data_IF_849807142256
#
_entry.id   IF_849807142256
#
_cell.length_a   1.000
_cell.length_b   1.000
_cell.length_c   1.000
_cell.angle_alpha   90.00
_cell.angle_beta   90.00
_cell.angle_gamma   90.00
#
_symmetry.space_group_name_H-M   'P 1'
#
loop_
_entity.id
_entity.type
_entity.pdbx_description
1 polymer ?
#
# COMPACT_ATOMS: atom_id res chain seq x y z
N UNK A 1 8.58 -4.90 -15.83
CA UNK A 1 8.95 -4.59 -14.43
C UNK A 1 8.16 -3.22 -14.36
N UNK A 2 8.38 -2.95 -13.03
CA UNK A 2 7.70 -1.65 -12.95
C UNK A 2 8.98 -0.95 -11.55
N UNK A 3 8.81 0.50 -12.04
CA UNK A 3 9.59 0.98 -11.60
C UNK A 3 8.77 1.50 -10.58
N UNK A 4 9.39 1.86 -9.13
CA UNK A 4 8.67 2.33 -8.47
C UNK A 4 8.70 3.51 -7.71
N UNK A 5 7.84 4.31 -8.20
CA UNK A 5 7.37 5.96 -7.80
C UNK A 5 7.25 6.16 -6.16
N UNK A 6 7.47 5.08 -5.45
CA UNK A 6 6.85 5.06 -3.75
C UNK A 6 7.91 6.52 -2.98
N UNK A 7 8.96 6.47 -2.97
CA UNK A 7 9.81 7.39 -2.78
C UNK A 7 10.06 9.11 -3.36
N UNK A 8 9.18 9.15 -4.34
CA UNK A 8 9.23 10.41 -4.93
C UNK A 8 8.37 11.33 -4.48
N UNK A 9 8.60 11.79 -3.58
CA UNK A 9 8.41 12.72 -2.36
C UNK A 9 7.67 13.77 -3.26
N UNK A 10 8.27 14.16 -4.18
CA UNK A 10 8.52 15.17 -4.98
C UNK A 10 7.55 15.00 -6.68
N UNK A 11 6.72 16.14 -7.00
CA UNK A 11 5.65 16.27 -8.27
C UNK A 11 7.30 15.88 -9.43
N UNK A 12 8.20 16.77 -9.10
CA UNK A 12 9.28 16.74 -10.00
C UNK A 12 9.73 15.44 -10.98
N UNK A 13 9.67 13.91 -10.20
CA UNK A 13 10.35 12.76 -10.58
C UNK A 13 8.96 12.37 -11.42
N UNK A 14 7.76 13.06 -11.84
CA UNK A 14 6.88 12.21 -12.76
C UNK A 14 7.67 11.96 -14.33
N UNK A 15 8.54 13.10 -14.96
CA UNK A 15 8.75 13.34 -15.96
C UNK A 15 9.64 12.01 -16.32
N UNK A 16 10.89 11.88 -15.05
CA UNK A 16 12.04 10.78 -15.42
C UNK A 16 10.90 9.61 -15.31
N UNK A 17 10.02 9.37 -14.30
CA UNK A 17 9.66 8.04 -14.30
C UNK A 17 8.94 7.54 -15.72
N UNK A 18 8.50 8.26 -16.49
CA UNK A 18 7.82 8.03 -17.40
C UNK A 18 8.61 8.04 -18.76
N UNK A 19 9.56 8.66 -18.70
CA UNK A 19 10.57 8.58 -19.43
C UNK A 19 11.13 7.20 -19.53
N UNK A 20 11.85 6.75 -18.09
CA UNK A 20 11.72 5.07 -17.81
C UNK A 20 10.95 4.37 -18.26
N UNK A 21 9.75 4.58 -17.84
CA UNK A 21 8.59 3.48 -18.45
C UNK A 21 8.54 3.43 -19.71
N UNK A 22 8.78 4.40 -20.37
CA UNK A 22 8.72 4.22 -22.09
C UNK A 22 9.98 3.80 -22.90
N UNK A 23 10.75 4.49 -22.19
CA UNK A 23 12.24 3.95 -22.63
C UNK A 23 12.85 2.26 -22.98
N UNK A 24 11.88 1.95 -21.89
CA UNK A 24 12.39 0.06 -21.54
C UNK A 24 11.13 -0.55 -22.81
N UNK A 25 11.64 -0.69 -24.06
CA UNK A 25 11.05 -1.41 -24.70
C UNK A 25 10.90 -3.03 -24.92
N UNK A 26 11.75 -3.92 -24.62
CA UNK A 26 12.01 -4.69 -24.37
C UNK A 26 11.01 -5.90 -23.45
N UNK A 27 10.46 -5.13 -22.53
CA UNK A 27 9.80 -5.47 -21.64
C UNK A 27 8.09 -4.56 -21.05
N UNK A 28 6.83 -5.08 -20.58
CA UNK A 28 5.80 -3.68 -20.19
C UNK A 28 6.42 -3.59 -18.92
N UNK A 29 7.18 -2.19 -18.62
CA UNK A 29 7.33 -1.25 -17.66
C UNK A 29 6.32 -0.29 -17.31
N UNK A 30 5.91 -0.73 -15.55
CA UNK A 30 4.85 0.61 -15.74
C UNK A 30 5.35 1.10 -14.05
N UNK A 31 4.41 1.87 -13.52
CA UNK A 31 5.27 2.49 -12.66
C UNK A 31 3.98 2.20 -11.53
N UNK A 32 4.52 2.41 -10.38
CA UNK A 32 4.52 2.14 -8.93
C UNK A 32 4.29 3.67 -8.29
N UNK A 33 2.61 4.27 -8.24
CA UNK A 33 2.29 5.21 -7.55
C UNK A 33 2.13 5.21 -6.05
N UNK A 34 2.20 6.22 -5.20
CA UNK A 34 1.89 5.89 -3.56
C UNK A 34 0.63 6.68 -3.33
N UNK A 35 -0.07 6.18 -2.15
CA UNK A 35 -1.36 6.80 -1.54
C UNK A 35 -1.06 7.50 -0.56
N UNK A 36 -1.76 8.32 -0.38
CA UNK A 36 -1.13 9.24 0.80
C UNK A 36 -2.56 9.54 1.48
N UNK A 37 -2.99 8.94 2.61
CA UNK A 37 -4.08 9.51 3.00
C UNK A 37 -4.27 11.01 3.67
N UNK A 38 -2.43 11.34 4.51
CA UNK A 38 -2.83 12.24 5.42
C UNK A 38 -1.84 13.43 4.44
N UNK A 39 -1.84 13.75 2.85
CA UNK A 39 -1.97 14.43 2.26
C UNK A 39 -2.31 14.70 1.05
N UNK A 40 -3.46 15.55 1.64
CA UNK A 40 -4.21 15.97 0.38
C UNK A 40 -3.92 17.04 -0.96
N UNK A 41 -3.34 17.18 -0.66
CA UNK A 41 -2.15 18.56 -1.79
C UNK A 41 -1.58 17.64 -2.45
N UNK A 42 -0.78 16.21 -2.15
CA UNK A 42 -0.24 15.75 -2.91
C UNK A 42 -0.85 14.51 -3.78
N UNK A 43 -1.54 14.06 -3.15
CA UNK A 43 -2.78 13.18 -4.21
C UNK A 43 -3.57 14.16 -5.05
N UNK A 44 -3.63 15.04 -4.89
CA UNK A 44 -4.41 16.03 -5.52
C UNK A 44 -3.68 16.77 -6.67
N UNK A 45 -2.70 16.27 -6.69
CA UNK A 45 -1.16 16.89 -8.14
C UNK A 45 -1.58 15.81 -8.82
N UNK A 46 -1.21 14.48 -8.06
CA UNK A 46 -1.17 13.38 -8.72
C UNK A 46 -1.98 13.10 -9.35
N UNK A 47 -3.25 13.54 -8.90
CA UNK A 47 -4.64 13.23 -9.87
C UNK A 47 -4.87 14.07 -11.05
N UNK A 48 -4.58 15.72 -10.86
CA UNK A 48 -4.22 16.58 -11.56
C UNK A 48 -3.56 16.09 -13.60
N UNK A 49 -2.53 15.36 -12.35
CA UNK A 49 -1.93 14.63 -13.74
C UNK A 49 -1.61 13.45 -14.17
N UNK A 50 -3.46 12.53 -14.08
CA UNK A 50 -3.59 11.48 -14.61
C UNK A 50 -3.68 11.28 -15.50
N UNK A 51 -3.75 11.82 -16.44
CA UNK A 51 -3.79 11.73 -18.15
C UNK A 51 -2.06 11.38 -18.42
N UNK A 52 -1.29 11.81 -17.73
CA UNK A 52 0.25 11.95 -18.09
C UNK A 52 0.70 9.91 -17.53
N UNK A 53 -0.49 9.17 -17.66
CA UNK A 53 -0.20 7.82 -16.98
C UNK A 53 -1.10 7.31 -17.84
N UNK A 54 -1.91 7.78 -19.09
CA UNK A 54 -2.97 6.75 -19.42
C UNK A 54 -1.93 5.79 -20.27
N UNK A 55 -0.99 5.49 -20.73
CA UNK A 55 -0.19 4.38 -21.28
C UNK A 55 0.62 3.41 -20.31
N UNK A 56 0.63 4.01 -19.33
CA UNK A 56 1.03 3.54 -18.45
C UNK A 56 0.71 2.25 -17.47
N UNK A 57 1.69 1.38 -17.34
CA UNK A 57 0.50 0.06 -16.56
C UNK A 57 1.05 0.72 -14.90
N UNK A 58 -0.07 0.85 -14.73
CA UNK A 58 -0.07 2.00 -13.16
C UNK A 58 -0.12 0.37 -11.82
N UNK A 59 0.54 0.07 -10.93
CA UNK A 59 0.66 -0.10 -9.56
C UNK A 59 0.25 1.10 -8.48
N UNK A 60 -0.17 0.57 -7.65
CA UNK A 60 -0.33 1.22 -6.23
C UNK A 60 0.89 0.49 -5.27
N UNK A 61 1.14 1.91 -4.55
CA UNK A 61 1.50 1.70 -2.88
C UNK A 61 0.48 1.92 -2.02
N UNK A 62 -0.30 1.62 -0.86
CA UNK A 62 -1.41 1.67 -0.33
C UNK A 62 -0.96 2.75 0.70
N UNK A 63 -1.52 2.93 0.99
CA UNK A 63 -1.44 3.98 2.42
C UNK A 63 -0.62 3.73 3.90
N UNK A 64 0.73 3.85 3.99
CA UNK A 64 1.67 3.39 4.84
C UNK A 64 1.79 4.84 6.08
N UNK A 65 2.09 5.70 5.95
CA UNK A 65 2.63 6.76 6.76
C UNK A 65 1.20 6.68 8.11
N UNK A 66 0.24 6.86 7.72
CA UNK A 66 -0.92 7.87 8.72
C UNK A 66 -1.80 6.24 9.17
N UNK A 67 -1.50 4.95 8.60
CA UNK A 67 -2.19 3.98 8.74
C UNK A 67 -1.84 3.03 9.82
N UNK A 68 -2.43 2.25 10.31
CA UNK A 68 -1.94 0.71 11.55
C UNK A 68 -2.90 -0.07 11.06
N UNK A 69 -2.30 -1.30 10.67
CA UNK A 69 -3.04 -2.29 9.99
C UNK A 69 -3.23 -2.95 11.43
N UNK A 70 -2.20 -3.10 12.30
CA UNK A 70 -1.82 -4.00 13.57
C UNK A 70 -2.76 -3.21 14.60
N UNK A 71 -3.96 -2.38 14.19
CA UNK A 71 -4.49 -1.35 15.31
C UNK A 71 -5.89 -2.76 16.01
N UNK A 72 -6.23 -2.11 17.12
CA UNK A 72 -6.78 -3.06 17.85
C UNK A 72 -8.81 -2.27 17.54
N UNK A 73 -9.26 -3.42 17.39
CA UNK A 73 -11.02 -3.17 17.20
C UNK A 73 -11.24 -2.33 17.95
N UNK A 74 -12.50 -1.42 17.34
CA UNK A 74 -13.14 0.13 18.19
C UNK A 74 -12.11 0.66 18.41
N UNK A 75 -10.66 1.22 17.90
CA UNK A 75 -10.18 1.90 17.71
C UNK A 75 -10.30 3.18 16.41
N UNK A 76 -9.40 4.37 16.73
CA UNK A 76 -10.19 5.21 15.89
C UNK A 76 -9.03 4.73 14.99
N UNK A 77 -7.72 4.16 15.13
CA UNK A 77 -6.84 3.71 14.18
C UNK A 77 -6.92 2.76 13.40
N UNK A 78 -7.71 1.92 13.85
CA UNK A 78 -8.70 0.81 12.73
C UNK A 78 -9.22 1.44 11.71
N UNK A 79 -10.16 2.94 12.22
CA UNK A 79 -10.78 3.17 11.46
C UNK A 79 -10.56 3.83 10.86
N UNK A 80 -9.70 4.40 10.83
CA UNK A 80 -8.16 5.33 10.27
C UNK A 80 -7.75 4.53 8.83
N UNK A 81 -7.64 3.38 9.67
CA UNK A 81 -6.86 2.65 7.92
C UNK A 81 -8.03 1.90 7.84
N UNK A 82 -8.89 1.43 7.72
CA UNK A 82 -10.22 1.36 6.73
C UNK A 82 -10.53 2.44 5.91
N UNK A 83 -10.80 3.35 6.60
CA UNK A 83 -10.68 4.64 5.42
C UNK A 83 -10.17 5.12 4.78
N UNK A 84 -8.99 5.25 5.04
CA UNK A 84 -7.38 5.16 3.99
C UNK A 84 -7.77 4.53 3.07
N UNK A 85 -8.00 3.01 3.38
CA UNK A 85 -8.10 1.84 2.19
C UNK A 85 -9.24 2.12 1.36
N UNK A 86 -9.98 2.68 1.92
CA UNK A 86 -11.44 2.35 0.89
C UNK A 86 -11.15 3.89 0.17
N UNK A 87 -10.85 4.98 0.58
CA UNK A 87 -9.90 5.90 -0.51
C UNK A 87 -8.88 5.88 -1.40
N UNK A 88 -8.19 5.11 -0.95
CA UNK A 88 -6.93 4.41 -1.64
C UNK A 88 -7.88 3.58 -2.72
N UNK A 89 -9.03 2.71 -2.61
CA UNK A 89 -9.55 2.17 -3.93
C UNK A 89 -10.15 2.52 -4.56
N UNK A 90 -10.89 4.28 -4.22
CA UNK A 90 -10.99 5.41 -5.25
C UNK A 90 -10.28 5.44 -6.06
N UNK A 91 -8.66 5.96 -5.82
CA UNK A 91 -7.52 6.34 -6.44
C UNK A 91 -7.27 5.06 -7.48
N UNK A 92 -7.50 3.74 -6.76
CA UNK A 92 -6.80 2.22 -8.23
C UNK A 92 -7.88 2.57 -9.05
N UNK A 93 -9.32 2.52 -8.73
CA UNK A 93 -9.87 3.06 -9.62
C UNK A 93 -10.35 4.01 -10.88
N UNK A 94 -10.07 5.15 -10.20
CA UNK A 94 -10.12 6.17 -10.71
C UNK A 94 -8.19 6.09 -12.20
N UNK A 95 -7.58 5.48 -11.56
CA UNK A 95 -6.17 4.97 -12.03
C UNK A 95 -6.18 3.73 -13.01
N UNK A 96 -7.40 3.52 -12.97
CA UNK A 96 -7.41 1.51 -13.41
C UNK A 96 -6.31 1.30 -13.33
N UNK A 97 -5.79 1.12 -12.02
CA UNK A 97 -5.01 0.02 -11.43
C UNK A 97 -4.34 -1.39 -11.17
N UNK A 98 -3.65 -1.83 -11.58
CA UNK A 98 -3.40 -3.69 -11.66
C UNK A 98 -3.32 -3.92 -9.94
N UNK A 99 -2.30 -3.59 -9.26
CA UNK A 99 -2.51 -4.20 -7.62
C UNK A 99 -2.11 -2.85 -7.08
N UNK A 100 -2.39 -3.25 -5.87
CA UNK A 100 -1.89 -2.15 -4.36
C UNK A 100 -1.15 -3.10 -3.67
N UNK A 101 -0.22 -2.74 -3.34
CA UNK A 101 0.19 -3.30 -1.93
C UNK A 101 -0.50 -2.85 -0.26
N UNK A 102 0.26 -3.57 0.37
CA UNK A 102 -0.87 -3.50 1.81
C UNK A 102 0.21 -3.95 2.76
N UNK A 103 0.26 -2.68 4.10
CA UNK A 103 1.81 -2.87 4.28
C UNK A 103 1.18 -3.63 5.55
N UNK A 104 1.45 -5.25 6.18
CA UNK A 104 1.32 -5.51 7.43
C UNK A 104 1.04 -5.08 8.99
N UNK A 105 1.65 -3.65 9.00
CA UNK A 105 1.59 -3.10 10.10
C UNK A 105 2.64 -1.82 9.53
N UNK A 106 2.63 -0.40 10.31
CA UNK A 106 3.26 0.84 10.44
C UNK A 106 4.64 0.62 11.21
N UNK A 107 5.71 0.40 9.75
CA UNK A 107 7.20 0.73 10.90
C UNK A 107 7.51 1.45 11.71
N UNK A 108 7.48 0.30 12.74
CA UNK A 108 8.22 1.13 14.53
C UNK A 108 8.95 0.66 15.21
N UNK A 109 8.98 0.55 16.18
CA UNK A 109 9.46 -0.64 17.14
C UNK A 109 8.00 -0.95 17.87
N UNK A 110 8.02 -2.61 17.66
CA UNK A 110 7.30 -3.52 18.89
C UNK A 110 7.68 -4.19 19.61
N UNK A 111 7.18 -3.78 20.82
CA UNK A 111 7.43 -4.56 22.10
C UNK A 111 6.73 -5.92 21.75
N UNK A 112 7.89 -6.72 22.15
CA UNK A 112 8.03 -8.87 21.78
C UNK A 112 6.50 -8.83 22.33
N UNK A 113 6.45 -8.65 24.05
CA UNK A 113 5.09 -9.25 24.53
C UNK A 113 3.40 -8.59 23.47
N UNK A 114 3.32 -7.95 22.69
CA UNK A 114 2.44 -7.48 22.23
C UNK A 114 2.42 -7.96 20.98
N UNK A 115 3.39 -8.32 20.23
CA UNK A 115 3.63 -9.07 18.68
C UNK A 115 2.76 -10.41 18.15
N UNK A 116 2.17 -10.77 19.24
CA UNK A 116 1.44 -12.13 19.04
C UNK A 116 -0.19 -11.27 18.92
N UNK A 117 -1.03 -10.25 19.58
CA UNK A 117 -1.85 -9.60 19.27
C UNK A 117 -1.85 -8.94 18.96
N UNK A 118 -0.81 -8.03 17.95
CA UNK A 118 -0.92 -7.29 17.03
C UNK A 118 -1.34 -7.93 15.86
N UNK A 119 -0.43 -9.09 15.58
CA UNK A 119 -0.66 -10.49 14.32
C UNK A 119 -2.04 -10.27 14.05
N UNK A 120 -3.08 -10.70 15.14
CA UNK A 120 -4.48 -10.74 15.40
C UNK A 120 -5.00 -9.95 14.97
N UNK A 121 -4.82 -8.83 15.12
CA UNK A 121 -5.34 -7.20 14.76
C UNK A 121 -4.94 -7.13 13.32
N UNK A 122 -3.57 -7.38 12.95
CA UNK A 122 -3.10 -7.49 11.63
C UNK A 122 -4.50 -8.02 10.26
N UNK A 123 -4.11 -9.15 11.28
CA UNK A 123 -4.94 -10.24 10.26
C UNK A 123 -6.71 -9.90 9.91
N UNK A 124 -7.01 -9.48 11.09
CA UNK A 124 -8.89 -9.50 11.14
C UNK A 124 -8.85 -7.66 10.20
N UNK A 125 -7.63 -7.06 10.26
CA UNK A 125 -7.94 -6.03 9.74
C UNK A 125 -7.64 -6.16 7.77
N UNK A 126 -6.78 -6.65 7.90
CA UNK A 126 -6.54 -7.00 6.70
C UNK A 126 -7.78 -7.79 5.65
N UNK A 127 -8.12 -8.86 6.61
CA UNK A 127 -9.42 -9.51 5.80
C UNK A 127 -10.40 -8.48 5.63
N UNK A 128 -10.77 -7.48 7.02
CA UNK A 128 -11.82 -6.57 6.24
C UNK A 128 -11.58 -5.93 5.43
N UNK A 129 -10.09 -5.28 4.72
CA UNK A 129 -10.19 -4.40 3.94
C UNK A 129 -10.13 -5.40 2.33
N UNK A 130 -9.65 -6.57 2.84
CA UNK A 130 -9.81 -7.37 1.55
C UNK A 130 -10.86 -8.01 1.37
N UNK A 131 -12.21 -8.08 1.88
CA UNK A 131 -13.19 -8.13 1.64
C UNK A 131 -13.58 -6.77 0.75
N UNK A 132 -13.17 -5.81 1.19
CA UNK A 132 -13.72 -4.35 0.35
C UNK A 132 -12.94 -4.29 -0.90
N UNK A 133 -12.03 -4.68 -0.95
CA UNK A 133 -11.24 -4.84 -2.04
C UNK A 133 -11.75 -5.80 -3.11
N UNK A 134 -12.25 -7.32 -2.62
CA UNK A 134 -12.54 -8.25 -3.82
C UNK A 134 -13.59 -7.69 -3.96
N UNK A 135 -14.80 -7.27 -3.37
CA UNK A 135 -16.49 -6.54 -3.67
C UNK A 135 -15.96 -5.28 -5.15
N UNK A 136 -14.83 -4.33 -4.95
CA UNK A 136 -14.73 -3.54 -5.98
C UNK A 136 -13.58 -4.20 -7.05
N UNK A 137 -13.39 -5.67 -7.11
CA UNK A 137 -12.24 -6.09 -7.80
C UNK A 137 -10.68 -5.34 -8.05
N UNK A 138 -9.94 -4.96 -6.72
CA UNK A 138 -9.18 -4.28 -6.00
C UNK A 138 -8.28 -5.85 -6.21
N UNK A 139 -6.93 -5.48 -6.73
CA UNK A 139 -5.99 -6.36 -6.49
C UNK A 139 -5.10 -6.25 -5.63
N UNK A 140 -5.02 -6.82 -4.51
CA UNK A 140 -4.22 -6.44 -2.85
C UNK A 140 -3.46 -7.37 -3.07
N UNK A 141 -1.83 -7.32 -2.78
CA UNK A 141 -0.58 -7.41 -2.36
C UNK A 141 -0.36 -7.24 -0.78
N UNK A 142 -0.42 -7.89 -0.01
CA UNK A 142 0.56 -8.30 1.07
C UNK A 142 1.90 -8.02 1.40
N UNK A 143 2.95 -6.82 1.54
CA UNK A 143 3.54 -7.25 2.38
C UNK A 143 4.17 -6.86 3.83
N UNK A 144 5.04 -7.53 4.08
CA UNK A 144 5.71 -8.02 5.59
C UNK A 144 6.49 -6.71 5.82
N UNK A 145 6.55 -5.82 6.23
CA UNK A 145 7.75 -4.78 6.71
C UNK A 145 8.12 -4.70 7.52
N UNK A 146 9.21 -4.13 8.14
CA UNK A 146 10.33 -4.30 9.18
C UNK A 146 11.47 -4.99 9.41
N UNK A 147 12.45 -4.80 8.57
CA UNK A 147 13.84 -5.52 8.68
C UNK A 147 15.30 -5.15 8.97
N UNK A 148 14.80 -3.83 9.28
CA UNK A 148 16.19 -3.05 8.81
C UNK A 148 16.56 -2.57 10.69
N UNK A 149 15.41 -2.64 11.45
CA UNK A 149 15.70 -2.75 12.53
C UNK A 149 15.60 -3.71 13.43
N UNK A 150 15.86 -3.96 14.51
CA UNK A 150 15.65 -5.31 15.85
C UNK A 150 14.32 -4.59 16.20
N UNK A 151 13.02 -5.75 16.83
CA UNK A 151 12.41 -5.24 16.92
C UNK A 151 10.77 -4.82 16.26
N UNK A 152 11.37 -4.36 14.86
CA UNK A 152 10.25 -3.65 13.89
C UNK A 152 9.82 -4.89 12.88
N UNK A 153 10.01 -5.85 13.07
CA UNK A 153 9.34 -7.19 12.64
C UNK A 153 8.14 -7.62 13.06
N UNK A 154 7.27 -7.59 12.66
CA UNK A 154 5.51 -8.30 12.79
C UNK A 154 5.23 -9.84 12.56
N UNK A 155 5.78 -10.10 11.52
CA UNK A 155 5.58 -11.37 11.28
C UNK A 155 7.07 -11.84 10.82
N UNK A 156 7.53 -12.82 11.24
CA UNK A 156 8.72 -13.60 11.01
C UNK A 156 8.34 -14.64 9.86
N UNK A 157 9.36 -15.08 8.75
CA UNK A 157 9.26 -15.75 7.97
C UNK A 157 7.75 -16.75 7.83
N UNK A 158 8.17 -17.76 8.70
CA UNK A 158 6.33 -18.49 8.67
C UNK A 158 5.79 -18.08 9.25
N UNK A 159 5.27 -17.19 10.51
CA UNK A 159 4.39 -16.48 10.33
C UNK A 159 3.66 -15.28 9.42
N UNK A 160 4.23 -15.23 8.29
CA UNK A 160 3.94 -14.42 7.24
C UNK A 160 3.40 -15.21 6.39
N UNK A 161 3.94 -16.51 6.08
CA UNK A 161 3.14 -17.40 4.94
C UNK A 161 2.19 -18.04 5.16
N UNK A 162 2.03 -18.80 6.71
CA UNK A 162 0.64 -19.37 7.44
C UNK A 162 -0.53 -17.99 7.32
N UNK A 163 0.18 -16.64 7.77
CA UNK A 163 -0.90 -15.53 7.67
C UNK A 163 -2.21 -15.99 6.33
N UNK A 164 -1.61 -16.28 5.06
CA UNK A 164 -2.32 -16.06 3.82
C UNK A 164 -3.61 -17.59 4.22
N UNK A 165 -3.54 -18.54 5.05
CA UNK A 165 -4.29 -19.44 5.21
C UNK A 165 -5.06 -18.76 6.29
N UNK A 166 -5.11 -18.05 6.97
CA UNK A 166 -6.23 -16.65 7.51
C UNK A 166 -6.78 -15.58 7.06
N UNK A 167 -6.24 -15.41 5.54
CA UNK A 167 -6.92 -14.61 4.70
C UNK A 167 -7.34 -14.82 3.63
#
# INVERSE_FOLDING_TARGET
IITNAAFCANYDNYDFLLDVAHSVTATRTGIELSIYSDKPEFMKNQQDQKARFADVPITFHGPFTDVEAASAPGTLDRQRFIDAYKYAFDVYEEFSGQSMVLHTHKMRDIPEFGKERMRGWAIENINTVGEIALSRGVRLTVENVGHWVKNNVLFNEEQFITMFDQL
#
